data_IF_523408977740
#
_entry.id   IF_523408977740
#
_cell.length_a   1.000
_cell.length_b   1.000
_cell.length_c   1.000
_cell.angle_alpha   90.00
_cell.angle_beta   90.00
_cell.angle_gamma   90.00
#
_symmetry.space_group_name_H-M   'P 1'
#
loop_
_entity.id
_entity.type
_entity.pdbx_description
1 polymer ?
#
# COMPACT_ATOMS: atom_id res chain seq x y z
N UNK A 1 8.48 -26.30 20.28
CA UNK A 1 8.74 -25.38 19.18
C UNK A 1 8.51 -25.70 18.05
N UNK A 2 7.88 -24.77 16.94
CA UNK A 2 7.28 -24.98 15.67
C UNK A 2 8.52 -24.79 14.75
N UNK A 3 8.85 -25.96 13.95
CA UNK A 3 10.09 -26.03 13.00
C UNK A 3 10.03 -25.04 12.23
N UNK A 4 10.83 -24.23 12.24
CA UNK A 4 11.11 -22.88 11.21
C UNK A 4 11.39 -23.28 9.87
N UNK A 5 10.49 -23.75 9.06
CA UNK A 5 11.04 -23.44 7.78
C UNK A 5 12.24 -22.76 7.05
N UNK A 6 13.02 -23.39 6.28
CA UNK A 6 14.37 -23.11 5.71
C UNK A 6 14.38 -22.29 4.71
N UNK A 7 13.08 -22.21 4.19
CA UNK A 7 13.15 -21.62 2.29
C UNK A 7 11.06 -21.44 2.69
N UNK A 8 11.33 -19.95 1.97
CA UNK A 8 9.86 -19.95 1.80
C UNK A 8 9.42 -19.39 -0.01
N UNK A 9 8.65 -18.80 -0.57
CA UNK A 9 8.01 -18.74 -1.56
C UNK A 9 8.12 -16.84 -1.55
N UNK A 10 8.95 -15.94 -2.29
CA UNK A 10 8.83 -14.36 -2.58
C UNK A 10 8.89 -14.63 -4.15
N UNK A 11 7.83 -13.07 -4.09
CA UNK A 11 7.77 -12.29 -5.25
C UNK A 11 8.83 -11.21 -5.44
N UNK A 12 9.77 -11.39 -6.29
CA UNK A 12 11.28 -10.42 -6.56
C UNK A 12 10.11 -9.08 -7.86
N UNK A 13 10.74 -8.41 -8.18
CA UNK A 13 10.99 -7.36 -9.08
C UNK A 13 12.00 -6.73 -9.30
N UNK A 14 12.40 -7.03 -11.11
CA UNK A 14 13.81 -6.86 -11.30
C UNK A 14 13.57 -6.05 -12.52
N UNK A 15 14.60 -5.09 -12.57
CA UNK A 15 14.74 -4.37 -14.00
C UNK A 15 15.31 -4.11 -14.88
N UNK A 16 15.67 -5.43 -15.82
CA UNK A 16 17.32 -5.74 -16.33
C UNK A 16 17.64 -4.32 -17.12
N UNK A 17 19.13 -4.19 -17.53
CA UNK A 17 19.88 -3.32 -18.21
C UNK A 17 19.26 -3.13 -19.84
N UNK A 18 18.83 -4.89 -20.36
CA UNK A 18 18.01 -5.32 -21.41
C UNK A 18 17.12 -4.53 -21.81
N UNK A 19 16.51 -3.92 -20.93
CA UNK A 19 15.10 -3.08 -20.43
C UNK A 19 14.01 -4.17 -20.87
N UNK A 20 13.85 -5.44 -19.71
CA UNK A 20 12.62 -5.79 -19.42
C UNK A 20 12.87 -5.53 -17.70
N UNK A 21 11.17 -5.64 -17.64
CA UNK A 21 10.50 -5.60 -16.08
C UNK A 21 10.62 -7.39 -15.68
N UNK A 22 11.04 -7.95 -14.59
CA UNK A 22 10.99 -9.69 -14.53
C UNK A 22 9.94 -9.51 -13.50
N UNK A 23 8.94 -10.36 -13.01
CA UNK A 23 8.57 -10.39 -12.03
C UNK A 23 8.50 -12.13 -11.66
N UNK A 24 9.01 -12.27 -10.46
CA UNK A 24 9.65 -13.85 -10.80
C UNK A 24 9.41 -14.17 -8.80
N UNK A 25 8.79 -15.41 -9.05
CA UNK A 25 8.29 -16.24 -7.67
C UNK A 25 9.35 -17.40 -7.35
N UNK A 26 10.36 -16.69 -6.79
CA UNK A 26 11.47 -17.86 -6.05
C UNK A 26 11.52 -17.50 -5.05
N UNK A 27 12.38 -19.13 -4.67
CA UNK A 27 12.62 -20.03 -3.04
C UNK A 27 13.78 -18.75 -2.84
N UNK A 28 13.67 -18.21 -1.53
CA UNK A 28 13.71 -17.07 -0.81
C UNK A 28 14.62 -17.66 1.24
N UNK A 29 16.05 -17.41 2.05
CA UNK A 29 16.11 -18.61 2.67
C UNK A 29 15.13 -17.81 4.09
N UNK A 30 14.86 -18.07 4.73
CA UNK A 30 13.91 -17.96 6.23
C UNK A 30 14.68 -17.50 7.13
N UNK A 31 15.20 -16.09 7.37
CA UNK A 31 15.93 -16.23 8.55
C UNK A 31 15.48 -16.28 9.96
N UNK A 32 16.06 -17.12 11.26
CA UNK A 32 15.30 -16.99 12.07
C UNK A 32 15.98 -15.80 12.69
N UNK A 33 14.63 -15.90 13.71
CA UNK A 33 14.44 -14.70 14.87
C UNK A 33 15.80 -14.68 15.94
N UNK A 34 16.66 -13.57 15.63
CA UNK A 34 17.30 -13.55 17.03
C UNK A 34 16.95 -11.73 17.39
N UNK A 35 17.06 -11.76 18.93
CA UNK A 35 17.04 -10.54 19.53
C UNK A 35 16.09 -9.98 19.69
N UNK A 36 15.19 -8.95 18.87
CA UNK A 36 14.11 -7.87 18.99
C UNK A 36 13.36 -8.27 17.83
N UNK A 37 13.76 -9.47 16.93
CA UNK A 37 13.30 -9.90 15.74
C UNK A 37 12.11 -10.79 16.15
N UNK A 38 10.98 -10.91 15.06
CA UNK A 38 10.27 -12.12 15.14
C UNK A 38 10.01 -12.31 13.63
N UNK A 39 9.57 -13.72 13.50
CA UNK A 39 9.50 -14.39 12.34
C UNK A 39 7.45 -14.51 12.21
N UNK A 40 7.32 -14.09 10.76
CA UNK A 40 6.18 -14.13 10.40
C UNK A 40 5.38 -14.96 9.56
N UNK A 41 4.52 -15.94 9.74
CA UNK A 41 3.90 -16.17 8.45
C UNK A 41 2.88 -15.39 7.94
N UNK A 42 3.57 -14.95 6.63
CA UNK A 42 2.04 -13.85 6.18
C UNK A 42 1.74 -14.56 5.50
N UNK A 43 -0.36 -14.43 5.98
CA UNK A 43 -1.02 -14.80 5.06
C UNK A 43 -2.16 -14.45 4.52
N UNK A 44 -1.80 -12.71 4.43
CA UNK A 44 -2.81 -11.93 3.70
C UNK A 44 -1.61 -10.34 3.34
N UNK A 45 -1.91 -9.96 2.03
CA UNK A 45 -1.65 -9.01 1.86
C UNK A 45 -1.97 -8.08 0.74
N UNK A 46 -2.26 -6.99 0.49
CA UNK A 46 -2.86 -6.38 -0.06
C UNK A 46 -2.34 -5.51 -1.53
N UNK A 47 -2.74 -5.30 -2.56
CA UNK A 47 -2.22 -4.41 -3.79
C UNK A 47 -2.61 -2.90 -3.71
N UNK A 48 -1.65 -1.96 -3.10
CA UNK A 48 -2.00 -0.90 -3.20
C UNK A 48 -1.08 0.10 -4.49
N UNK A 49 -1.87 0.56 -4.78
CA UNK A 49 -1.31 1.61 -6.31
C UNK A 49 0.28 1.68 -6.59
N UNK A 50 0.70 2.24 -4.46
CA UNK A 50 2.18 2.28 -4.67
C UNK A 50 2.77 0.98 -5.12
N UNK A 51 2.30 -0.40 -4.51
CA UNK A 51 3.00 -1.50 -5.07
C UNK A 51 2.90 -1.61 -6.32
N UNK A 52 2.38 -1.45 -7.57
CA UNK A 52 1.93 -1.21 -8.46
C UNK A 52 3.28 -0.73 -9.20
N UNK A 53 3.84 0.55 -8.51
CA UNK A 53 4.93 1.09 -9.23
C UNK A 53 6.15 0.37 -9.08
N UNK A 54 6.23 -0.82 -7.96
CA UNK A 54 7.77 -1.21 -7.81
C UNK A 54 7.09 -2.73 -8.77
N UNK A 55 5.56 -3.34 -8.83
CA UNK A 55 5.77 -4.49 -9.63
C UNK A 55 5.40 -4.05 -11.13
N UNK A 56 4.89 -3.27 -11.58
CA UNK A 56 4.75 -3.13 -13.21
C UNK A 56 5.65 -1.64 -13.71
N UNK A 57 5.90 -0.76 -12.92
CA UNK A 57 6.86 0.04 -13.51
C UNK A 57 6.25 1.13 -14.18
N UNK A 58 7.15 1.22 -15.63
CA UNK A 58 6.74 1.90 -16.63
C UNK A 58 6.73 0.31 -17.38
N UNK A 59 7.02 -0.44 -17.43
CA UNK A 59 6.44 -1.47 -18.80
C UNK A 59 5.31 -1.36 -19.41
N UNK A 60 5.26 -1.83 -20.45
CA UNK A 60 4.75 -1.70 -21.35
C UNK A 60 3.76 -3.36 -21.25
N UNK A 61 2.80 -3.57 -20.19
CA UNK A 61 1.95 -4.06 -19.97
C UNK A 61 0.97 -5.13 -21.19
N UNK A 62 0.87 -4.75 -22.35
CA UNK A 62 0.62 -5.34 -23.45
C UNK A 62 2.03 -6.41 -23.99
N UNK A 63 2.97 -6.59 -23.51
CA UNK A 63 4.05 -6.86 -23.89
C UNK A 63 4.24 -8.14 -23.03
N UNK A 64 3.40 -8.25 -22.01
CA UNK A 64 3.91 -8.86 -21.06
C UNK A 64 3.30 -10.57 -21.43
N UNK A 65 4.71 -11.12 -20.92
CA UNK A 65 4.43 -12.72 -21.42
C UNK A 65 5.19 -13.51 -20.67
N UNK A 66 4.52 -15.28 -19.84
CA UNK A 66 4.85 -16.11 -19.07
C UNK A 66 6.31 -16.39 -19.25
N UNK A 67 7.05 -16.21 -18.66
CA UNK A 67 8.67 -17.22 -18.63
C UNK A 67 8.96 -17.97 -17.76
N UNK A 68 10.39 -18.66 -17.31
CA UNK A 68 10.81 -19.24 -16.47
C UNK A 68 12.02 -18.39 -16.23
N UNK A 69 12.62 -18.27 -15.25
CA UNK A 69 13.71 -17.75 -14.09
C UNK A 69 14.65 -19.02 -13.70
N UNK A 70 15.52 -19.85 -14.03
CA UNK A 70 16.27 -21.19 -13.44
C UNK A 70 15.02 -21.82 -12.65
N UNK A 71 14.13 -21.86 -13.06
CA UNK A 71 13.15 -22.96 -12.56
C UNK A 71 12.08 -22.35 -12.12
N UNK A 72 11.94 -21.14 -11.85
CA UNK A 72 11.09 -20.32 -11.45
C UNK A 72 10.09 -19.65 -12.37
N UNK A 73 8.68 -19.84 -12.12
CA UNK A 73 7.51 -18.79 -12.62
C UNK A 73 7.84 -17.84 -12.40
N UNK A 74 7.91 -17.00 -13.94
CA UNK A 74 8.07 -15.37 -14.11
C UNK A 74 7.27 -15.07 -15.06
N UNK A 75 7.07 -13.75 -14.96
CA UNK A 75 6.87 -12.52 -15.98
C UNK A 75 7.69 -11.77 -16.31
N UNK A 76 8.03 -11.41 -17.74
CA UNK A 76 8.12 -10.36 -18.36
C UNK A 76 7.50 -9.46 -19.41
N UNK A 77 8.11 -8.31 -19.14
CA UNK A 77 7.15 -7.44 -20.06
C UNK A 77 8.43 -6.51 -20.74
N UNK A 78 8.13 -5.63 -21.70
CA UNK A 78 8.82 -4.58 -22.84
C UNK A 78 9.02 -2.80 -21.45
N UNK A 79 9.87 -2.56 -21.32
CA UNK A 79 10.29 -1.32 -20.75
C UNK A 79 10.41 -0.44 -22.24
N UNK A 80 9.49 0.96 -21.86
CA UNK A 80 10.49 1.31 -23.08
C UNK A 80 11.55 2.03 -23.36
N UNK A 81 12.48 1.66 -24.47
CA UNK A 81 13.18 2.53 -23.98
C UNK A 81 13.51 3.92 -23.78
N UNK A 82 12.85 4.77 -23.90
CA UNK A 82 12.90 6.02 -23.48
C UNK A 82 12.63 6.77 -22.15
N UNK A 83 12.18 5.14 -21.33
CA UNK A 83 12.21 5.30 -20.18
C UNK A 83 13.00 4.56 -19.15
N UNK A 84 13.68 3.85 -19.97
CA UNK A 84 14.97 2.62 -19.35
C UNK A 84 16.13 3.35 -18.79
N UNK A 85 16.77 4.37 -19.25
CA UNK A 85 17.93 5.12 -18.45
C UNK A 85 17.24 6.01 -17.45
N UNK A 86 16.02 6.08 -17.01
CA UNK A 86 15.85 6.81 -15.50
C UNK A 86 15.65 5.82 -14.40
N UNK A 87 15.35 4.55 -14.76
CA UNK A 87 15.65 3.45 -13.82
C UNK A 87 16.95 2.45 -13.78
N UNK A 88 17.71 3.32 -14.18
CA UNK A 88 19.69 3.09 -14.15
C UNK A 88 19.79 2.64 -12.40
N UNK A 89 19.32 3.23 -11.44
CA UNK A 89 19.18 2.70 -9.74
C UNK A 89 19.06 1.20 -9.82
N UNK A 90 17.81 0.95 -10.40
CA UNK A 90 17.05 -0.81 -10.63
C UNK A 90 17.44 -1.88 -11.23
N UNK A 91 18.85 -1.47 -12.19
CA UNK A 91 19.12 -2.10 -13.00
C UNK A 91 19.75 -3.95 -12.65
N UNK A 92 19.48 -4.31 -12.85
CA UNK A 92 20.06 -6.25 -12.09
C UNK A 92 19.76 -5.87 -10.82
N UNK A 93 19.13 -5.41 -10.51
CA UNK A 93 18.57 -5.61 -9.31
C UNK A 93 17.57 -6.08 -8.81
N UNK A 94 16.93 -7.74 -8.50
CA UNK A 94 16.19 -8.49 -7.91
C UNK A 94 15.77 -7.97 -6.69
N UNK A 95 14.49 -7.21 -6.33
CA UNK A 95 14.13 -6.65 -5.12
C UNK A 95 12.56 -7.51 -5.08
N UNK A 96 12.46 -7.53 -3.56
CA UNK A 96 11.80 -8.51 -3.05
C UNK A 96 10.16 -6.93 -3.25
N UNK A 97 8.87 -7.34 -3.46
CA UNK A 97 7.91 -6.67 -3.30
C UNK A 97 7.09 -6.81 -2.11
N UNK A 98 5.80 -5.48 -2.19
CA UNK A 98 4.65 -6.22 -0.89
C UNK A 98 5.24 -4.70 -0.24
N UNK A 99 4.05 -3.73 -0.03
CA UNK A 99 4.58 -2.55 1.37
C UNK A 99 3.74 -2.88 2.49
N UNK A 100 2.98 -3.76 2.63
CA UNK A 100 2.23 -4.12 3.71
C UNK A 100 1.55 -5.09 3.89
N UNK A 101 1.35 -6.16 5.16
CA UNK A 101 0.49 -7.12 4.88
C UNK A 101 0.14 -8.20 6.29
N UNK A 102 -0.25 -8.95 6.61
CA UNK A 102 -0.85 -9.43 7.72
C UNK A 102 -0.31 -10.94 8.19
N UNK A 103 0.04 -11.53 9.03
CA UNK A 103 0.23 -12.82 9.47
C UNK A 103 0.27 -13.11 10.73
N UNK A 104 0.77 -14.40 11.52
CA UNK A 104 0.79 -14.61 12.77
C UNK A 104 2.02 -14.74 12.82
N UNK A 105 2.38 -14.41 13.68
CA UNK A 105 4.41 -14.47 14.56
C UNK A 105 4.29 -15.82 14.86
N UNK A 106 5.52 -17.17 14.46
CA UNK A 106 5.73 -18.11 14.48
C UNK A 106 6.99 -18.55 15.31
N UNK A 107 7.38 -17.62 15.75
CA UNK A 107 8.96 -17.76 16.41
C UNK A 107 9.25 -16.09 16.50
N UNK A 108 10.16 -16.04 17.79
CA UNK A 108 10.84 -14.26 17.97
C UNK A 108 11.93 -15.05 18.64
N UNK A 109 12.73 -13.81 18.88
CA UNK A 109 14.06 -13.96 18.98
C UNK A 109 13.84 -13.65 20.61
N UNK A 110 14.62 -13.47 21.72
CA UNK A 110 15.14 -13.77 23.25
C UNK A 110 14.42 -12.78 23.80
N UNK A 111 14.10 -11.39 22.98
CA UNK A 111 13.60 -10.12 24.05
C UNK A 111 12.28 -10.31 24.45
N UNK A 112 11.43 -9.76 25.83
CA UNK A 112 10.66 -10.16 26.01
C UNK A 112 8.85 -9.47 25.54
N UNK A 113 9.59 -7.96 24.79
CA UNK A 113 8.83 -8.22 23.88
C UNK A 113 8.24 -8.52 22.23
N UNK A 114 9.66 -9.01 21.83
CA UNK A 114 9.40 -9.99 20.65
C UNK A 114 8.34 -11.08 20.80
N UNK A 115 8.86 -11.93 21.83
CA UNK A 115 8.36 -13.04 22.48
C UNK A 115 6.70 -13.14 22.81
N UNK A 116 6.34 -11.70 23.36
CA UNK A 116 5.18 -11.08 23.40
C UNK A 116 4.10 -11.58 22.50
N UNK A 117 4.67 -11.77 21.32
CA UNK A 117 3.96 -11.72 19.95
C UNK A 117 3.77 -12.89 19.23
N UNK A 118 4.31 -13.78 20.09
CA UNK A 118 4.68 -15.50 19.55
C UNK A 118 2.73 -16.13 19.40
N UNK A 119 2.22 -16.30 18.54
CA UNK A 119 0.99 -16.81 18.07
C UNK A 119 -0.36 -15.75 18.21
N UNK A 120 -0.05 -14.58 17.60
CA UNK A 120 -0.26 -13.58 17.49
C UNK A 120 -0.55 -13.10 16.23
N UNK A 121 -1.76 -12.72 15.63
CA UNK A 121 -2.45 -12.31 14.65
C UNK A 121 -1.52 -10.75 14.61
N UNK A 122 -0.66 -10.27 13.67
CA UNK A 122 0.01 -8.80 13.31
C UNK A 122 -0.02 -8.45 11.79
N UNK A 123 -0.58 -7.23 11.95
CA UNK A 123 -0.49 -6.38 10.65
C UNK A 123 1.17 -5.48 10.71
N UNK A 124 1.78 -5.68 9.31
CA UNK A 124 2.91 -5.71 9.63
C UNK A 124 3.25 -4.28 8.38
N UNK A 125 4.07 -3.73 8.64
CA UNK A 125 4.66 -2.57 7.65
C UNK A 125 6.13 -2.62 7.66
N UNK A 126 6.90 -3.13 6.41
CA UNK A 126 8.36 -3.02 6.32
C UNK A 126 9.09 -3.92 4.61
N UNK A 127 7.75 -3.47 3.96
CA UNK A 127 8.49 -4.50 2.76
C UNK A 127 8.48 -5.76 2.84
N UNK A 128 8.74 -5.95 1.48
CA UNK A 128 9.14 -7.25 1.07
C UNK A 128 7.47 -8.48 1.56
N UNK A 129 6.62 -8.40 1.30
CA UNK A 129 5.27 -8.77 2.11
C UNK A 129 4.61 -9.53 1.12
N UNK A 130 4.67 -9.64 -0.23
CA UNK A 130 4.85 -10.25 -0.71
C UNK A 130 5.60 -11.65 -1.12
N UNK A 131 5.38 -12.48 0.22
CA UNK A 131 6.19 -13.88 0.62
C UNK A 131 5.24 -14.81 1.59
N UNK A 132 6.35 -15.40 1.94
CA UNK A 132 5.53 -16.63 2.56
C UNK A 132 5.74 -16.05 4.34
N UNK A 133 6.87 -15.99 3.89
CA UNK A 133 7.65 -15.49 5.77
C UNK A 133 8.48 -14.02 5.39
N UNK A 134 8.66 -13.33 6.89
CA UNK A 134 9.26 -12.13 7.16
C UNK A 134 9.55 -11.99 8.45
N UNK A 135 11.02 -12.13 8.28
CA UNK A 135 11.24 -11.75 9.86
C UNK A 135 12.06 -10.42 9.69
N UNK A 136 11.69 -9.58 10.84
CA UNK A 136 11.32 -7.95 10.88
C UNK A 136 11.60 -8.04 11.94
N UNK A 137 12.02 -6.66 12.96
CA UNK A 137 12.05 -6.15 13.93
C UNK A 137 10.33 -6.09 14.84
N UNK A 138 10.27 -6.55 16.04
CA UNK A 138 8.99 -6.58 16.70
C UNK A 138 7.70 -5.18 16.37
N UNK A 139 8.45 -4.48 16.64
CA UNK A 139 7.84 -2.87 16.47
C UNK A 139 7.38 -2.40 14.94
N UNK A 140 7.93 -3.35 14.51
CA UNK A 140 6.93 -3.08 12.56
C UNK A 140 5.78 -3.74 12.65
N UNK A 141 5.38 -4.59 14.04
CA UNK A 141 4.29 -5.78 13.95
C UNK A 141 2.83 -4.79 15.12
N UNK A 142 2.10 -4.43 14.40
CA UNK A 142 0.53 -3.98 15.01
C UNK A 142 0.07 -5.10 15.57
N UNK A 143 0.20 -5.54 16.92
CA UNK A 143 -0.92 -6.87 17.06
C UNK A 143 -2.11 -6.46 16.96
N UNK A 144 -2.75 -7.11 16.63
CA UNK A 144 -4.41 -7.47 16.32
C UNK A 144 -5.25 -7.88 17.67
N UNK A 145 -5.88 -7.28 17.76
CA UNK A 145 -7.67 -7.52 18.85
C UNK A 145 -7.61 -8.80 18.72
N UNK A 146 -8.39 -9.74 19.76
CA UNK A 146 -8.36 -11.27 19.39
C UNK A 146 -9.63 -11.05 18.69
N UNK A 147 -9.57 -12.21 17.82
CA UNK A 147 -10.85 -12.81 16.76
C UNK A 147 -10.48 -11.87 15.13
N UNK A 148 -9.62 -10.75 15.48
CA UNK A 148 -9.21 -10.46 14.06
C UNK A 148 -8.51 -11.17 13.06
N UNK A 149 -8.71 -11.48 11.86
CA UNK A 149 -7.66 -12.70 10.97
C UNK A 149 -6.86 -11.81 10.06
N UNK A 150 -5.76 -12.26 9.52
CA UNK A 150 -4.76 -11.77 9.03
C UNK A 150 -5.44 -11.28 7.56
N UNK A 151 -6.00 -11.72 7.38
CA UNK A 151 -7.40 -10.94 5.96
C UNK A 151 -7.61 -9.78 6.38
N UNK A 152 -8.36 -9.53 7.62
CA UNK A 152 -8.93 -8.39 7.91
C UNK A 152 -8.00 -7.09 8.32
N UNK A 153 -6.90 -7.77 8.53
CA UNK A 153 -6.07 -6.36 9.22
C UNK A 153 -4.37 -6.41 7.75
N UNK A 154 -4.91 -7.04 6.51
CA UNK A 154 -3.84 -6.87 5.80
C UNK A 154 -3.20 -5.73 5.34
N UNK A 155 -4.51 -4.87 5.22
CA UNK A 155 -4.42 -3.13 4.65
C UNK A 155 -4.48 -2.17 6.15
N UNK A 156 -4.17 -2.50 7.14
CA UNK A 156 -4.39 -1.89 8.41
C UNK A 156 -3.33 -0.57 8.15
N UNK A 157 -1.83 -0.57 7.53
CA UNK A 157 -0.99 0.78 7.68
C UNK A 157 -1.02 1.62 6.46
N UNK A 158 -1.09 0.93 5.50
CA UNK A 158 -0.92 2.13 4.25
C UNK A 158 -1.97 2.99 4.24
N UNK A 159 -3.09 2.42 3.58
CA UNK A 159 -4.28 3.71 3.73
C UNK A 159 -4.90 4.26 5.12
N UNK A 160 -4.50 3.40 5.98
CA UNK A 160 -5.05 3.93 7.50
C UNK A 160 -4.39 5.53 8.23
N UNK A 161 -2.88 5.07 7.23
CA UNK A 161 -2.02 5.89 8.08
C UNK A 161 -2.01 7.19 7.35
N UNK A 162 -2.06 6.80 5.88
CA UNK A 162 -2.71 8.02 4.74
C UNK A 162 -3.58 9.05 4.98
N UNK A 163 -4.53 8.16 5.52
CA UNK A 163 -5.96 9.14 5.67
C UNK A 163 -5.53 10.15 6.93
N UNK A 164 -5.53 9.41 8.08
CA UNK A 164 -4.34 10.24 9.26
C UNK A 164 -3.70 11.12 8.66
N UNK A 165 -2.95 10.69 8.29
CA UNK A 165 -2.07 11.99 7.70
C UNK A 165 -2.18 13.39 7.11
N UNK A 166 -3.20 12.50 6.23
CA UNK A 166 -3.63 14.00 5.54
C UNK A 166 -4.50 15.07 6.21
N UNK A 167 -5.21 14.12 7.91
CA UNK A 167 -6.11 14.77 8.45
C UNK A 167 -5.34 15.76 9.33
N UNK A 168 -4.47 15.51 9.76
CA UNK A 168 -3.03 15.55 10.43
C UNK A 168 -2.49 16.81 10.00
N UNK A 169 -1.62 16.71 8.63
CA UNK A 169 -1.06 17.70 7.97
C UNK A 169 -2.19 19.00 7.82
N UNK A 170 -3.59 18.42 7.16
CA UNK A 170 -4.37 20.02 7.73
C UNK A 170 -4.64 20.97 8.71
N UNK A 171 -4.39 20.15 9.68
CA UNK A 171 -4.30 20.74 10.93
C UNK A 171 -3.14 21.57 11.38
N UNK A 172 -1.55 21.53 10.74
CA UNK A 172 -0.20 21.90 10.74
C UNK A 172 -0.39 22.93 9.85
N UNK A 173 -0.96 22.73 8.71
CA UNK A 173 -0.88 23.88 8.13
C UNK A 173 -2.38 24.86 8.06
N UNK A 174 -2.90 24.41 9.08
CA UNK A 174 -4.07 25.97 9.40
C UNK A 174 -5.24 25.50 8.93
N UNK A 175 -5.30 24.85 7.97
CA UNK A 175 -6.64 24.18 7.18
C UNK A 175 -7.76 23.90 8.12
N UNK A 176 -8.75 24.09 7.88
CA UNK A 176 -9.96 23.56 8.08
C UNK A 176 -11.31 22.83 7.91
N UNK A 177 -10.47 21.85 6.55
CA UNK A 177 -11.19 21.21 5.61
C UNK A 177 -10.37 20.45 4.81
N UNK A 178 -10.94 19.41 3.96
CA UNK A 178 -10.29 19.09 2.92
C UNK A 178 -10.78 18.63 1.59
N UNK A 179 -10.04 18.25 0.30
CA UNK A 179 -10.78 17.80 -0.56
C UNK A 179 -10.00 16.77 -1.25
N UNK A 180 -11.02 15.56 -1.41
CA UNK A 180 -10.28 14.29 -2.00
C UNK A 180 -10.39 13.72 -3.09
N UNK A 181 -10.10 13.57 -3.87
CA UNK A 181 -10.01 13.23 -5.78
C UNK A 181 -10.70 11.68 -6.09
N UNK A 182 -9.72 10.96 -4.98
CA UNK A 182 -10.56 9.76 -5.02
C UNK A 182 -11.44 9.26 -4.03
N UNK A 183 -12.12 9.89 -3.84
CA UNK A 183 -12.78 9.64 -2.56
C UNK A 183 -13.50 8.52 -2.30
N UNK A 184 -14.06 7.70 -3.61
CA UNK A 184 -14.68 6.26 -3.42
C UNK A 184 -13.56 5.20 -3.09
N UNK A 185 -12.41 5.11 -2.90
CA UNK A 185 -11.60 4.22 -3.00
C UNK A 185 -11.66 3.66 -1.98
N UNK A 186 -10.63 3.11 -1.00
CA UNK A 186 -10.91 2.36 -0.11
C UNK A 186 -10.14 3.14 1.06
N UNK A 187 -8.96 4.12 0.59
CA UNK A 187 -8.41 4.91 1.33
C UNK A 187 -9.16 6.25 1.87
N UNK A 188 -9.90 6.79 0.35
CA UNK A 188 -11.28 7.75 1.13
C UNK A 188 -12.40 7.77 1.71
N UNK A 189 -12.68 5.94 1.33
CA UNK A 189 -14.07 5.71 2.61
C UNK A 189 -13.00 5.67 3.99
N UNK A 190 -11.60 5.10 3.87
CA UNK A 190 -11.48 5.23 5.36
C UNK A 190 -11.01 6.75 5.78
N UNK A 191 -10.95 7.90 4.94
CA UNK A 191 -10.59 9.21 5.32
C UNK A 191 -12.05 10.49 5.65
N UNK A 192 -13.13 9.51 4.77
CA UNK A 192 -14.68 9.87 4.97
C UNK A 192 -14.97 9.56 6.41
N UNK A 193 -14.99 8.44 7.27
CA UNK A 193 -14.88 7.84 8.18
C UNK A 193 -13.93 8.79 9.38
N UNK A 194 -12.98 8.83 9.56
CA UNK A 194 -11.81 9.82 10.16
C UNK A 194 -12.68 11.21 10.10
N UNK A 195 -12.81 11.97 9.31
CA UNK A 195 -13.54 13.02 9.04
C UNK A 195 -14.43 13.03 9.64
N UNK A 196 -15.68 12.27 9.82
CA UNK A 196 -16.37 12.56 10.69
C UNK A 196 -17.09 12.47 12.15
N UNK A 197 -15.76 11.00 12.29
CA UNK A 197 -15.60 10.76 13.74
C UNK A 197 -14.94 12.31 14.31
N UNK A 198 -14.08 13.16 13.50
CA UNK A 198 -12.82 14.22 14.29
C UNK A 198 -13.82 15.20 13.71
N UNK A 199 -14.67 15.67 13.13
CA UNK A 199 -15.76 16.80 12.72
C UNK A 199 -15.16 17.92 11.75
N UNK A 200 -13.94 17.04 10.96
CA UNK A 200 -13.39 17.53 9.92
C UNK A 200 -14.49 17.61 8.49
N UNK A 201 -14.70 18.79 8.07
CA UNK A 201 -15.06 19.06 6.52
C UNK A 201 -14.25 18.53 5.50
N UNK A 202 -14.98 17.26 4.75
CA UNK A 202 -14.39 16.62 3.83
C UNK A 202 -15.42 16.81 2.54
N UNK A 203 -14.74 17.47 1.26
CA UNK A 203 -15.20 17.71 0.04
C UNK A 203 -14.87 16.81 -0.80
N UNK A 204 -15.81 15.55 -1.09
CA UNK A 204 -15.16 14.25 -1.79
C UNK A 204 -15.79 14.38 -3.37
N UNK A 205 -14.86 13.96 -4.43
CA UNK A 205 -14.95 14.21 -5.67
C UNK A 205 -14.96 13.05 -6.35
N UNK A 206 -16.07 12.73 -6.80
CA UNK A 206 -15.98 11.50 -7.76
C UNK A 206 -16.60 11.56 -9.29
N UNK A 207 -16.19 10.58 -10.02
CA UNK A 207 -16.86 10.69 -11.53
C UNK A 207 -17.83 9.93 -11.76
N UNK A 208 -18.40 9.19 -10.76
CA UNK A 208 -19.47 8.27 -11.18
C UNK A 208 -20.71 8.31 -10.18
N UNK A 209 -22.02 7.79 -10.17
CA UNK A 209 -22.72 7.93 -9.35
C UNK A 209 -22.84 7.23 -8.79
N UNK A 210 -22.14 6.00 -8.71
CA UNK A 210 -23.00 4.60 -7.90
C UNK A 210 -21.48 5.41 -6.66
N UNK A 211 -20.71 6.00 -7.22
CA UNK A 211 -19.45 6.34 -5.87
C UNK A 211 -20.06 7.48 -5.01
N UNK A 212 -20.91 8.25 -5.82
CA UNK A 212 -21.07 9.08 -4.84
C UNK A 212 -22.15 8.86 -3.79
N UNK A 213 -23.50 7.85 -4.53
CA UNK A 213 -24.61 7.20 -3.50
C UNK A 213 -23.76 6.34 -2.42
N UNK A 214 -22.38 5.43 -2.85
CA UNK A 214 -21.81 5.08 -1.61
C UNK A 214 -21.47 5.68 -0.50
N UNK A 215 -20.55 7.14 -0.77
CA UNK A 215 -20.26 8.49 0.40
C UNK A 215 -21.05 8.69 0.85
N UNK A 216 -22.49 9.28 0.01
CA UNK A 216 -23.57 9.43 1.07
C UNK A 216 -24.07 8.47 1.88
N UNK A 217 -23.98 7.58 1.59
CA UNK A 217 -24.36 6.13 2.56
C UNK A 217 -23.54 5.96 3.96
N UNK A 218 -22.36 6.02 3.55
CA UNK A 218 -21.32 6.31 4.67
C UNK A 218 -21.58 8.08 5.33
N UNK A 219 -22.42 8.69 4.70
CA UNK A 219 -22.49 10.03 5.61
C UNK A 219 -21.58 11.05 5.17
N UNK A 220 -21.34 11.06 3.95
CA UNK A 220 -20.52 11.82 3.75
C UNK A 220 -21.62 13.21 3.21
N UNK A 221 -21.06 14.63 3.59
CA UNK A 221 -22.12 15.72 3.35
C UNK A 221 -22.19 16.18 2.68
N UNK A 222 -20.60 16.18 1.95
CA UNK A 222 -20.09 17.18 0.85
C UNK A 222 -19.55 16.26 -0.67
N UNK A 223 -20.51 15.85 -1.37
CA UNK A 223 -20.37 14.79 -2.32
C UNK A 223 -19.90 15.73 -3.85
N UNK A 224 -18.75 15.73 -4.62
CA UNK A 224 -19.07 16.25 -6.07
C UNK A 224 -18.62 15.38 -7.11
N UNK A 225 -19.93 15.21 -8.01
CA UNK A 225 -19.69 14.42 -9.15
C UNK A 225 -19.33 15.16 -10.56
N UNK A 226 -18.20 14.98 -10.74
CA UNK A 226 -17.09 15.21 -11.99
C UNK A 226 -17.93 15.13 -13.34
N UNK A 227 -18.92 14.06 -13.21
CA UNK A 227 -19.62 13.91 -14.70
C UNK A 227 -20.77 14.60 -14.96
N UNK A 228 -21.24 15.43 -13.83
CA UNK A 228 -22.40 16.40 -14.02
C UNK A 228 -21.25 18.08 -14.33
N UNK A 229 -21.38 18.42 -15.32
CA UNK A 229 -21.18 19.45 -16.17
C UNK A 229 -21.27 20.91 -15.31
N UNK A 230 -22.12 21.11 -14.77
CA UNK A 230 -22.29 22.19 -13.88
C UNK A 230 -21.34 22.39 -12.76
N UNK A 231 -21.50 21.10 -12.03
CA UNK A 231 -20.65 20.79 -11.02
C UNK A 231 -19.28 21.15 -10.79
N UNK A 232 -19.06 20.49 -12.42
CA UNK A 232 -17.21 20.34 -12.69
C UNK A 232 -16.93 21.80 -12.48
N UNK A 233 -18.00 22.70 -13.60
CA UNK A 233 -17.32 24.02 -14.13
C UNK A 233 -17.20 24.87 -12.92
N UNK A 234 -17.79 24.61 -11.63
CA UNK A 234 -17.95 25.39 -10.89
C UNK A 234 -16.74 25.47 -9.79
N UNK A 235 -17.01 23.62 -9.78
CA UNK A 235 -15.58 23.00 -8.74
C UNK A 235 -14.53 23.76 -9.44
N UNK A 236 -14.12 24.07 -10.78
CA UNK A 236 -13.03 24.78 -11.51
C UNK A 236 -12.85 25.99 -11.59
N UNK A 237 -14.09 26.94 -11.22
CA UNK A 237 -14.18 27.92 -10.93
C UNK A 237 -13.32 28.73 -9.24
N UNK A 238 -13.82 27.37 -8.13
CA UNK A 238 -13.32 27.63 -6.66
C UNK A 238 -11.91 27.01 -6.84
N UNK A 239 -11.24 25.87 -7.23
CA UNK A 239 -9.93 25.80 -7.27
C UNK A 239 -9.09 26.98 -8.13
N UNK A 240 -9.58 27.24 -8.98
CA UNK A 240 -8.93 28.63 -9.51
C UNK A 240 -8.58 29.67 -8.87
N UNK A 241 -9.76 30.22 -8.35
CA UNK A 241 -9.90 31.22 -7.54
C UNK A 241 -8.88 31.10 -6.03
N UNK A 242 -9.04 29.76 -5.78
CA UNK A 242 -7.79 29.82 -4.55
C UNK A 242 -6.41 29.76 -4.70
N UNK A 243 -6.12 29.34 -5.74
CA UNK A 243 -4.92 28.91 -6.28
C UNK A 243 -4.46 30.69 -6.60
N UNK A 244 -5.37 31.12 -7.20
CA UNK A 244 -5.11 32.49 -7.68
C UNK A 244 -5.00 33.58 -6.62
N UNK A 245 -5.45 33.12 -5.16
CA UNK A 245 -5.14 34.13 -3.51
C UNK A 245 -3.68 33.50 -2.78
N UNK A 246 -3.50 32.22 -3.73
CA UNK A 246 -2.11 31.89 -2.73
C UNK A 246 -0.92 32.06 -3.81
N UNK A 247 -0.78 32.44 -4.59
CA UNK A 247 0.37 33.12 -5.95
C UNK A 247 0.50 34.90 -5.58
N UNK A 248 -0.34 34.97 -4.74
CA UNK A 248 -0.36 36.95 -4.57
C UNK A 248 1.15 36.82 -3.92
N UNK A 249 2.06 37.78 -3.62
CA UNK A 249 3.24 38.27 -3.08
C UNK A 249 2.51 39.20 -1.88
#
# INVERSE_FOLDING_TARGET
MSDIPVTGRQLLTEVTSEGKLKLTIAQAPVQAPDGSKVLVRVEASPINPSDLGLLLGMADVETARQTDSDGNPSVEADIPAHILPHLKARWDHAMPAGNEGAGVVIAAGEEPAAQALVGKTVGVLGGAMYGEYRTLHYSQCLPMHDGVTPKESASCFVNPLTALGMVETMRMEGFSALIHTAAASNLGQMLQKICIADDVKLVNIVRKEEQAALLRDLGAEFVCNMSDAFLALFFLRIIRKILIQSFQP
#
